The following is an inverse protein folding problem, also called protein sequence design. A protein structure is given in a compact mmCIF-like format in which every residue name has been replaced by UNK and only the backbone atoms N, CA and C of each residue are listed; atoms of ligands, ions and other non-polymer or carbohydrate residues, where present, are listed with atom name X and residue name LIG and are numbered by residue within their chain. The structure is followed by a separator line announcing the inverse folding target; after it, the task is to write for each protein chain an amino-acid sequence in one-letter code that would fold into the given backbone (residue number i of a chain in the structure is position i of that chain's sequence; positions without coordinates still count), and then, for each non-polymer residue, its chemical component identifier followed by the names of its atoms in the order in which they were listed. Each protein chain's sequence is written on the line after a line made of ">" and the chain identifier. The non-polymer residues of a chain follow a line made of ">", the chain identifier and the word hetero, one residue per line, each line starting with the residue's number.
data_IF_402502849202
#
_entry.id   IF_402502849202
#
_cell.length_a   1.000
_cell.length_b   1.000
_cell.length_c   1.000
_cell.angle_alpha   90.00
_cell.angle_beta   90.00
_cell.angle_gamma   90.00
#
_symmetry.space_group_name_H-M   'P 1'
#
loop_
_entity.id
_entity.type
_entity.pdbx_description
1 polymer ?
#
# COMPACT_ATOMS: atom_id res chain seq x y z
N UNK A 1 -18.94 5.66 -8.25
CA UNK A 1 -17.50 4.75 -8.52
C UNK A 1 -17.95 3.24 -7.85
N UNK A 2 -17.31 2.41 -8.52
CA UNK A 2 -17.48 1.20 -8.88
C UNK A 2 -18.89 0.78 -9.07
N UNK A 3 -19.27 1.63 -10.59
CA UNK A 3 -20.23 1.40 -11.41
C UNK A 3 -21.61 2.21 -10.93
N UNK A 4 -21.82 3.13 -9.14
CA UNK A 4 -22.65 3.85 -8.56
C UNK A 4 -22.62 5.15 -8.86
N UNK A 5 -23.19 6.21 -8.84
CA UNK A 5 -23.13 7.15 -8.75
C UNK A 5 -22.42 7.65 -7.07
N UNK A 6 -21.29 8.97 -7.27
CA UNK A 6 -20.62 8.82 -6.05
C UNK A 6 -21.72 8.92 -4.79
N UNK A 7 -21.35 8.35 -3.71
CA UNK A 7 -21.44 8.48 -2.57
C UNK A 7 -21.74 9.85 -2.25
N UNK A 8 -22.20 10.81 -1.06
CA UNK A 8 -21.88 12.50 -0.74
C UNK A 8 -20.49 12.37 0.24
N UNK A 9 -20.05 11.28 1.19
CA UNK A 9 -18.82 11.04 1.78
C UNK A 9 -17.78 11.23 0.62
N UNK A 10 -18.40 10.37 -0.85
CA UNK A 10 -16.97 10.29 -1.45
C UNK A 10 -17.30 11.75 -2.50
N UNK A 11 -17.65 12.46 -2.51
CA UNK A 11 -17.75 13.94 -2.71
C UNK A 11 -18.60 13.59 -4.11
N UNK A 12 -20.05 13.17 -3.82
CA UNK A 12 -21.34 13.86 -4.81
C UNK A 12 -21.71 15.52 -5.20
N UNK A 13 -21.58 15.66 -6.49
CA UNK A 13 -22.03 15.23 -7.31
C UNK A 13 -20.63 14.67 -8.30
N UNK A 14 -19.39 15.50 -7.41
CA UNK A 14 -18.21 15.48 -8.60
C UNK A 14 -17.23 15.84 -7.89
N UNK A 15 -16.09 15.09 -7.79
CA UNK A 15 -14.85 14.98 -6.98
C UNK A 15 -13.58 14.77 -8.42
N UNK A 16 -12.31 15.27 -8.11
CA UNK A 16 -11.53 15.22 -8.54
C UNK A 16 -10.75 13.91 -8.10
N UNK A 17 -10.01 13.23 -8.95
CA UNK A 17 -8.92 11.90 -8.69
C UNK A 17 -7.52 12.20 -9.57
N UNK A 18 -6.50 12.22 -8.30
CA UNK A 18 -5.33 12.14 -8.73
C UNK A 18 -4.65 10.98 -8.46
N UNK A 19 -4.55 9.96 -9.69
CA UNK A 19 -4.08 8.71 -9.45
C UNK A 19 -2.18 9.07 -8.86
N UNK A 20 -2.04 7.77 -8.08
CA UNK A 20 -0.34 8.14 -7.59
C UNK A 20 -0.43 9.35 -6.64
N UNK A 21 -0.67 10.09 -6.43
CA UNK A 21 -0.59 11.34 -5.76
C UNK A 21 -1.29 11.22 -4.07
N UNK A 22 -1.10 12.02 -3.01
CA UNK A 22 -1.56 11.79 -1.56
C UNK A 22 -2.85 12.14 -1.72
N UNK A 23 -4.14 11.60 -1.36
CA UNK A 23 -5.45 11.73 -1.30
C UNK A 23 -5.81 12.97 -0.92
N UNK A 24 -5.36 13.77 -0.41
CA UNK A 24 -5.37 15.58 -0.22
C UNK A 24 -5.56 16.16 -1.29
N UNK A 25 -5.17 15.52 -2.60
CA UNK A 25 -5.31 16.25 -3.78
C UNK A 25 -6.28 16.15 -4.41
N UNK A 26 -7.02 15.23 -4.41
CA UNK A 26 -8.76 13.98 -5.01
C UNK A 26 -10.01 14.90 -4.57
N UNK A 27 -9.72 16.26 -4.53
CA UNK A 27 -10.52 16.98 -3.53
C UNK A 27 -11.90 16.53 -3.93
N UNK A 28 -13.18 16.64 -2.86
CA UNK A 28 -14.49 16.10 -2.73
C UNK A 28 -15.25 17.62 -3.47
N UNK A 29 -16.56 17.42 -3.94
CA UNK A 29 -17.69 18.56 -4.01
C UNK A 29 -16.76 19.33 -4.47
N UNK A 30 -16.36 18.82 -5.98
CA UNK A 30 -15.99 20.12 -6.91
C UNK A 30 -16.55 21.29 -7.32
N UNK A 31 -16.07 22.36 -6.59
CA UNK A 31 -16.99 23.68 -7.22
C UNK A 31 -16.37 24.55 -8.38
N UNK A 32 -15.20 24.31 -8.30
CA UNK A 32 -14.21 25.07 -9.27
C UNK A 32 -13.34 24.64 -9.29
N UNK A 33 -12.53 24.84 -10.64
CA UNK A 33 -11.14 24.80 -11.19
C UNK A 33 -10.68 26.21 -11.91
N UNK A 34 -9.23 26.42 -11.11
CA UNK A 34 -8.91 27.71 -11.46
C UNK A 34 -6.93 27.18 -12.15
N UNK A 35 -6.98 28.09 -13.11
CA UNK A 35 -5.50 27.66 -13.81
C UNK A 35 -5.19 28.56 -13.25
N UNK A 36 -3.61 28.41 -12.69
CA UNK A 36 -2.69 29.71 -12.04
C UNK A 36 -1.38 29.03 -12.11
N UNK A 37 -0.27 30.25 -12.36
CA UNK A 37 1.07 30.35 -12.73
C UNK A 37 1.83 29.76 -10.96
N UNK A 38 1.34 29.99 -10.04
CA UNK A 38 1.36 29.46 -8.50
C UNK A 38 0.56 28.32 -8.03
N UNK A 39 0.97 27.79 -7.42
CA UNK A 39 0.43 26.81 -6.18
C UNK A 39 -0.95 27.29 -5.39
N UNK A 40 -2.15 26.42 -5.21
CA UNK A 40 -2.59 27.07 -4.04
C UNK A 40 -2.46 27.42 -2.72
N UNK A 41 -3.30 28.74 -2.43
CA UNK A 41 -2.57 29.34 -1.37
C UNK A 41 -3.81 29.01 -0.24
N UNK A 42 -4.89 27.56 -0.39
CA UNK A 42 -5.80 27.20 0.98
C UNK A 42 -4.55 26.90 1.63
N UNK A 43 -5.02 26.69 3.29
CA UNK A 43 -4.50 26.42 4.44
C UNK A 43 -3.68 24.70 3.95
N UNK A 44 -4.66 23.89 3.12
CA UNK A 44 -4.43 22.66 2.87
C UNK A 44 -3.31 22.18 1.90
N UNK A 45 -2.85 23.19 1.42
CA UNK A 45 -1.54 22.91 0.09
C UNK A 45 -0.15 23.74 1.12
N UNK A 46 -0.55 24.66 1.89
CA UNK A 46 0.67 25.78 2.40
C UNK A 46 0.67 24.76 3.97
N UNK A 47 -0.61 24.90 4.58
CA UNK A 47 0.44 25.03 5.90
C UNK A 47 -0.19 23.14 6.42
N UNK A 48 -0.41 22.10 5.71
CA UNK A 48 -0.85 20.65 5.88
C UNK A 48 -0.14 20.06 4.94
N UNK A 49 -0.23 18.43 5.58
CA UNK A 49 -0.18 17.94 4.04
C UNK A 49 1.90 17.80 3.53
N UNK A 50 2.88 18.32 4.62
CA UNK A 50 4.00 18.43 4.44
C UNK A 50 5.00 17.68 5.32
N UNK A 51 5.92 17.13 5.09
CA UNK A 51 6.99 16.08 5.33
C UNK A 51 8.19 17.54 6.53
N UNK A 52 8.44 16.84 7.26
CA UNK A 52 9.37 17.70 8.41
C UNK A 52 10.28 16.61 9.27
N UNK A 53 11.37 16.86 9.19
CA UNK A 53 12.62 15.71 10.17
C UNK A 53 11.98 15.58 11.77
N UNK A 54 12.01 14.93 12.49
CA UNK A 54 11.65 13.49 13.49
C UNK A 54 11.71 14.88 14.87
N UNK A 55 12.95 15.61 14.59
CA UNK A 55 13.38 16.72 15.84
C UNK A 55 12.68 18.02 15.56
N UNK A 56 11.60 17.94 14.55
CA UNK A 56 11.52 19.73 13.98
C UNK A 56 10.39 20.01 14.86
N UNK A 57 10.06 20.29 16.36
CA UNK A 57 8.58 20.56 17.00
C UNK A 57 7.64 22.02 16.19
N UNK A 58 8.56 22.90 15.68
CA UNK A 58 7.80 24.32 15.02
C UNK A 58 8.81 24.60 14.12
N UNK A 59 8.38 23.55 13.16
CA UNK A 59 8.34 23.71 11.48
C UNK A 59 8.12 24.74 10.33
N UNK A 60 9.25 25.30 10.10
CA UNK A 60 8.92 26.53 8.88
C UNK A 60 8.50 25.84 7.66
N UNK A 61 6.81 25.74 7.44
CA UNK A 61 5.82 25.38 5.90
C UNK A 61 6.58 25.71 4.99
N UNK A 62 7.46 26.73 4.50
CA UNK A 62 8.28 27.09 3.12
C UNK A 62 8.87 26.16 2.81
N UNK A 63 10.21 25.76 3.88
CA UNK A 63 10.93 24.80 3.50
C UNK A 63 10.98 23.62 3.11
N UNK A 64 9.34 22.81 3.34
CA UNK A 64 9.07 21.62 2.68
C UNK A 64 8.30 21.96 1.40
N UNK A 65 8.18 21.05 0.31
CA UNK A 65 7.44 20.93 -0.71
C UNK A 65 6.08 20.25 -0.11
N UNK A 66 5.01 20.85 -1.13
CA UNK A 66 3.33 19.99 -0.53
C UNK A 66 3.64 18.64 -0.84
N UNK A 67 3.47 17.72 0.00
CA UNK A 67 3.29 16.01 -0.77
C UNK A 67 2.57 16.10 -2.12
N UNK A 68 2.80 15.66 -2.83
CA UNK A 68 2.18 14.96 -4.22
C UNK A 68 2.38 13.85 -4.26
N UNK A 69 3.24 12.87 -4.99
CA UNK A 69 3.41 11.54 -4.98
C UNK A 69 3.81 11.04 -3.60
N UNK A 70 2.86 9.73 -2.99
CA UNK A 70 3.41 8.84 -2.01
C UNK A 70 4.06 8.16 -2.08
N UNK A 71 4.96 7.63 -1.40
CA UNK A 71 6.30 6.75 -1.27
C UNK A 71 5.76 5.82 -1.50
N UNK A 72 6.57 4.55 -1.51
CA UNK A 72 6.38 3.44 -1.22
C UNK A 72 5.82 2.79 0.08
N UNK A 73 5.02 2.22 0.40
CA UNK A 73 3.93 1.51 1.44
C UNK A 73 3.78 0.45 1.20
N UNK A 74 3.68 -0.74 2.57
CA UNK A 74 3.25 -1.98 2.87
C UNK A 74 2.77 -1.97 4.15
N UNK A 75 1.34 -3.05 4.18
CA UNK A 75 1.14 -3.42 5.19
C UNK A 75 0.57 -4.70 5.52
N UNK A 76 0.72 -5.76 6.64
CA UNK A 76 -0.23 -6.95 7.01
C UNK A 76 -1.14 -6.57 7.06
N UNK A 77 -2.34 -7.56 7.23
CA UNK A 77 -3.37 -7.07 7.35
C UNK A 77 -3.88 -8.22 7.30
N UNK A 78 -3.47 -9.31 7.31
CA UNK A 78 -3.98 -10.69 8.39
C UNK A 78 -3.10 -11.55 8.32
N UNK A 79 -2.83 -12.53 9.32
CA UNK A 79 -2.00 -13.63 10.15
C UNK A 79 -2.78 -14.57 10.11
N UNK A 80 -2.92 -15.64 9.47
CA UNK A 80 -3.56 -16.69 9.88
C UNK A 80 -2.48 -18.16 10.17
N UNK A 81 -2.60 -18.86 11.75
CA UNK A 81 -2.30 -19.74 11.74
C UNK A 81 -2.71 -21.15 11.82
N UNK A 82 -2.04 -21.94 11.24
CA UNK A 82 -2.17 -23.51 10.96
C UNK A 82 -1.95 -24.11 12.71
N UNK A 83 -2.27 -25.17 12.56
CA UNK A 83 -2.53 -26.13 13.61
C UNK A 83 -0.68 -26.10 14.39
N UNK A 84 -0.73 -26.51 15.77
CA UNK A 84 0.95 -27.06 16.01
C UNK A 84 1.56 -27.97 15.34
N UNK A 85 2.37 -28.37 14.84
CA UNK A 85 2.95 -29.69 14.15
C UNK A 85 4.46 -29.05 14.90
N UNK A 86 5.43 -30.88 14.80
CA UNK A 86 6.12 -30.64 14.76
C UNK A 86 7.17 -29.67 13.38
N UNK A 87 8.51 -29.17 13.84
CA UNK A 87 8.66 -28.69 12.32
C UNK A 87 9.77 -29.40 11.51
N UNK A 88 9.41 -29.36 10.36
CA UNK A 88 9.88 -30.08 9.22
C UNK A 88 11.33 -29.47 9.43
N UNK A 89 12.33 -30.46 8.23
CA UNK A 89 13.39 -29.93 7.70
C UNK A 89 13.33 -28.81 6.76
N UNK A 90 13.67 -27.69 6.99
CA UNK A 90 13.71 -26.33 6.10
C UNK A 90 15.14 -26.09 5.53
N UNK A 91 15.01 -26.05 4.16
CA UNK A 91 16.46 -25.47 3.27
C UNK A 91 16.51 -23.97 3.63
N UNK A 92 18.03 -24.16 4.51
CA UNK A 92 18.40 -22.49 4.40
C UNK A 92 18.59 -21.59 2.96
N UNK A 93 18.90 -20.51 3.49
CA UNK A 93 19.31 -20.19 1.72
C UNK A 93 21.00 -20.74 1.46
N UNK A 94 21.40 -20.86 0.13
CA UNK A 94 22.27 -21.59 0.02
C UNK A 94 22.05 -23.12 -0.08
N UNK A 95 21.07 -23.99 0.41
CA UNK A 95 20.44 -25.27 -0.21
C UNK A 95 21.08 -25.71 1.20
N UNK A 96 21.59 -25.37 2.02
CA UNK A 96 21.42 -26.57 3.53
C UNK A 96 20.80 -26.43 4.06
N UNK A 97 20.22 -28.18 4.58
CA UNK A 97 19.43 -28.63 5.44
C UNK A 97 19.35 -28.57 6.34
N UNK A 98 18.41 -27.69 7.03
CA UNK A 98 18.77 -27.31 8.40
C UNK A 98 17.34 -28.31 9.42
N UNK A 99 17.77 -29.07 9.90
CA UNK A 99 17.12 -30.11 10.58
C UNK A 99 16.69 -29.36 12.37
N UNK A 100 15.87 -29.03 12.36
CA UNK A 100 15.51 -28.68 14.02
C UNK A 100 15.90 -29.62 14.85
N UNK A 101 15.54 -29.45 15.84
CA UNK A 101 15.96 -30.34 17.46
C UNK A 101 13.95 -31.36 17.42
N UNK A 102 14.04 -32.62 17.87
CA UNK A 102 12.93 -33.66 17.51
C UNK A 102 11.45 -32.53 18.24
N UNK A 103 11.96 -32.04 19.45
CA UNK A 103 10.82 -31.42 20.19
C UNK A 103 10.50 -29.62 19.59
N UNK A 104 10.75 -29.57 18.75
CA UNK A 104 10.33 -28.06 18.05
C UNK A 104 9.43 -28.29 17.24
N UNK A 105 8.53 -27.58 18.05
CA UNK A 105 6.87 -26.94 17.40
C UNK A 105 7.06 -25.94 16.85
N UNK A 106 6.44 -26.11 15.97
CA UNK A 106 6.01 -24.54 14.84
C UNK A 106 4.39 -24.53 14.33
N UNK A 107 3.88 -23.58 13.87
CA UNK A 107 2.93 -23.13 13.02
C UNK A 107 3.58 -23.16 11.39
N UNK A 108 2.33 -23.30 10.76
CA UNK A 108 2.54 -22.31 9.60
C UNK A 108 1.82 -21.36 9.71
N UNK A 109 2.57 -20.32 8.91
CA UNK A 109 1.64 -18.72 9.00
C UNK A 109 1.04 -18.17 7.85
N UNK A 110 -0.19 -18.13 7.15
CA UNK A 110 -0.43 -17.77 5.95
C UNK A 110 0.07 -15.55 6.23
N UNK A 111 0.68 -15.04 6.05
CA UNK A 111 0.81 -13.76 6.06
C UNK A 111 0.45 -13.24 4.73
N UNK A 112 -1.05 -12.18 5.08
CA UNK A 112 -1.11 -11.10 3.56
C UNK A 112 -0.94 -9.54 3.89
N UNK A 113 -1.36 -9.30 3.11
CA UNK A 113 -0.81 -7.72 2.99
C UNK A 113 -1.20 -6.90 1.66
N UNK A 114 -1.53 -5.71 1.80
CA UNK A 114 -0.71 -5.16 0.22
C UNK A 114 0.27 -3.83 0.86
N UNK A 115 0.79 -3.54 -0.79
CA UNK A 115 2.15 -2.67 -0.72
C UNK A 115 1.58 -1.61 -1.84
N UNK A 116 2.04 -0.39 -1.62
CA UNK A 116 1.71 0.46 -3.43
C UNK A 116 2.57 1.49 -2.98
N UNK A 117 2.75 1.99 -4.25
CA UNK A 117 3.56 3.34 -4.46
C UNK A 117 3.33 4.34 -5.31
N UNK A 118 3.50 5.61 -5.06
CA UNK A 118 3.02 6.71 -5.80
C UNK A 118 2.94 6.83 -7.12
N UNK A 119 3.17 8.07 -8.17
CA UNK A 119 3.71 8.44 -9.33
C UNK A 119 3.32 7.17 -10.43
N UNK A 120 2.51 6.22 -9.93
CA UNK A 120 2.06 5.03 -10.89
C UNK A 120 3.23 3.71 -10.96
N UNK A 121 4.02 4.02 -9.90
CA UNK A 121 5.06 3.14 -9.80
C UNK A 121 4.48 1.78 -9.40
N UNK A 122 5.25 0.34 -9.91
CA UNK A 122 4.91 -1.00 -10.11
C UNK A 122 5.72 -1.37 -8.66
N UNK A 123 4.98 -1.97 -7.86
CA UNK A 123 5.30 -2.94 -6.90
C UNK A 123 6.08 -4.30 -7.39
N UNK A 124 7.34 -4.22 -7.41
CA UNK A 124 7.89 -5.27 -7.68
C UNK A 124 8.66 -6.64 -7.20
N UNK A 125 8.33 -6.22 -6.03
CA UNK A 125 9.27 -7.26 -4.63
C UNK A 125 8.20 -6.93 -3.27
N UNK A 126 8.02 -7.85 -2.48
CA UNK A 126 7.66 -7.69 -0.88
C UNK A 126 8.49 -8.74 -0.37
N UNK A 127 9.26 -8.36 0.85
CA UNK A 127 10.09 -9.25 1.74
C UNK A 127 9.50 -9.17 3.13
N UNK A 128 9.06 -10.66 3.77
CA UNK A 128 8.97 -10.87 4.74
C UNK A 128 9.58 -11.05 5.16
N UNK A 129 9.86 -10.78 7.11
CA UNK A 129 10.44 -11.21 7.54
C UNK A 129 9.85 -11.55 9.20
N UNK A 130 10.04 -12.82 9.64
CA UNK A 130 9.53 -13.67 10.78
C UNK A 130 11.00 -13.46 12.13
N UNK A 131 11.95 -12.82 12.10
CA UNK A 131 12.88 -13.12 12.87
C UNK A 131 13.25 -11.09 13.09
N UNK A 132 12.44 -10.75 13.32
CA UNK A 132 12.99 -9.19 13.42
C UNK A 132 13.57 -8.52 12.37
N UNK A 133 13.64 -9.21 10.80
CA UNK A 133 14.57 -8.50 9.60
C UNK A 133 15.61 -9.12 9.58
N UNK A 134 16.29 -10.36 10.19
CA UNK A 134 17.46 -10.95 10.10
C UNK A 134 17.51 -11.81 8.86
N UNK A 135 16.58 -12.34 8.18
CA UNK A 135 16.62 -12.90 7.22
C UNK A 135 14.84 -12.59 6.79
N UNK A 136 15.14 -12.60 5.00
CA UNK A 136 13.51 -12.11 4.61
C UNK A 136 13.41 -13.32 3.37
N UNK A 137 11.97 -13.87 3.02
CA UNK A 137 10.80 -14.71 2.12
C UNK A 137 10.37 -13.59 1.53
N UNK A 138 11.15 -14.02 0.26
CA UNK A 138 9.95 -13.08 -0.41
C UNK A 138 8.68 -13.74 -0.68
N UNK A 139 7.43 -12.67 -0.97
CA UNK A 139 6.18 -12.78 -1.03
C UNK A 139 5.65 -12.96 -2.39
N UNK A 140 4.42 -13.86 -2.75
CA UNK A 140 3.97 -14.04 -4.20
C UNK A 140 3.08 -12.87 -3.84
N UNK A 141 3.43 -11.76 -5.00
CA UNK A 141 2.63 -10.76 -5.55
C UNK A 141 1.31 -11.77 -6.32
N UNK A 142 0.27 -10.72 -5.93
CA UNK A 142 -1.13 -11.05 -6.50
C UNK A 142 -1.25 -10.35 -7.75
N UNK A 143 -1.70 -10.93 -9.11
CA UNK A 143 -2.40 -10.26 -10.16
C UNK A 143 -3.41 -9.42 -9.71
N UNK A 144 -3.82 -8.36 -10.16
CA UNK A 144 -5.19 -7.64 -9.64
C UNK A 144 -6.69 -8.28 -10.73
N UNK A 145 -6.52 -9.63 -10.48
CA UNK A 145 -7.40 -10.24 -11.79
C UNK A 145 -9.17 -10.03 -10.50
N UNK A 146 -9.78 -9.55 -10.92
CA UNK A 146 -11.03 -9.60 -10.51
C UNK A 146 -11.59 -10.66 -11.20
N UNK A 147 -12.07 -11.74 -10.26
CA UNK A 147 -12.55 -12.50 -10.66
C UNK A 147 -14.19 -12.02 -11.72
N UNK A 148 -14.23 -12.62 -12.59
CA UNK A 148 -15.56 -12.18 -13.39
C UNK A 148 -16.66 -12.84 -12.57
N UNK A 149 -17.85 -11.44 -12.06
CA UNK A 149 -19.18 -12.02 -11.32
C UNK A 149 -20.23 -12.55 -12.56
N UNK A 150 -21.07 -12.78 -12.49
CA UNK A 150 -22.24 -13.21 -13.81
C UNK A 150 -22.28 -11.88 -14.39
N UNK A 151 -22.61 -10.70 -13.88
CA UNK A 151 -23.10 -9.78 -14.75
C UNK A 151 -21.83 -8.31 -14.86
N UNK A 152 -20.28 -9.17 -14.61
CA UNK A 152 -19.50 -8.12 -15.16
C UNK A 152 -18.18 -8.63 -15.89
N UNK A 153 -18.25 -8.60 -16.89
CA UNK A 153 -16.90 -8.75 -17.83
C UNK A 153 -15.68 -8.44 -17.37
N UNK A 154 -14.63 -9.49 -16.69
CA UNK A 154 -13.42 -8.97 -16.03
C UNK A 154 -12.52 -8.03 -17.22
N UNK A 155 -12.09 -6.50 -16.73
CA UNK A 155 -11.73 -6.17 -17.74
C UNK A 155 -9.87 -6.30 -16.67
N UNK A 156 -8.86 -6.47 -16.89
CA UNK A 156 -7.65 -6.31 -16.05
C UNK A 156 -7.52 -4.86 -16.38
N UNK A 157 -7.57 -4.29 -15.18
CA UNK A 157 -7.68 -2.39 -15.10
C UNK A 157 -6.53 -2.14 -15.09
N UNK A 158 -5.29 -3.20 -14.65
CA UNK A 158 -3.82 -2.84 -14.35
C UNK A 158 -2.99 -4.03 -13.96
N UNK A 159 -1.28 -3.49 -14.04
CA UNK A 159 -0.53 -4.47 -13.79
C UNK A 159 0.27 -4.51 -12.37
N UNK A 160 -0.14 -3.84 -11.72
CA UNK A 160 0.21 -3.11 -10.39
C UNK A 160 -0.40 -4.22 -9.67
N UNK A 161 0.10 -4.77 -9.05
CA UNK A 161 -0.22 -6.00 -8.10
C UNK A 161 0.01 -5.23 -6.72
N UNK A 162 -1.37 -5.03 -5.76
CA UNK A 162 -1.17 -3.62 -4.70
C UNK A 162 -1.52 -4.80 -3.34
N UNK A 163 -1.77 -6.33 -3.26
CA UNK A 163 -1.79 -7.09 -2.96
C UNK A 163 -0.78 -8.22 -3.13
N UNK A 164 -0.22 -8.98 -1.57
CA UNK A 164 0.36 -10.14 -1.59
C UNK A 164 0.32 -10.98 -0.87
N UNK A 165 0.84 -12.35 -0.82
CA UNK A 165 0.46 -13.65 -0.05
C UNK A 165 2.08 -14.37 0.24
#
# INVERSE_FOLDING_TARGET
>A
MNGAPLPPDHGFPLRALVPGYVAARSVKWLRRVIVSEDESQSQWQQKDYKLFGPNQTHPDWTTAPAIQEMPITSAITAVKLGPWTTVPPMKAPGGRLLTPPPEARGREAAVTGYAYSGGGRRIVRVDVSLDNGRTWDQAKLLADTVKPGPDRASQDHGHKSWAWQ
#
